data_IF_529854218589
#
_entry.id   IF_529854218589
#
_cell.length_a   1.000
_cell.length_b   1.000
_cell.length_c   1.000
_cell.angle_alpha   90.00
_cell.angle_beta   90.00
_cell.angle_gamma   90.00
#
_symmetry.space_group_name_H-M   'P 1'
#
loop_
_entity.id
_entity.type
_entity.pdbx_description
1 polymer ?
#
# COMPACT_ATOMS: atom_id res chain seq x y z
N UNK A 1 -23.22 15.48 1.69
CA UNK A 1 -22.63 14.81 0.19
C UNK A 1 -21.93 13.45 0.91
N UNK A 2 -22.35 12.36 0.28
CA UNK A 2 -21.40 11.10 0.23
C UNK A 2 -19.95 11.32 -0.31
N UNK A 3 -19.10 11.45 0.27
CA UNK A 3 -17.58 11.26 -0.51
C UNK A 3 -17.65 10.43 -1.42
N UNK A 4 -16.68 10.16 -2.61
CA UNK A 4 -16.63 9.09 -3.70
C UNK A 4 -14.88 8.41 -3.01
N UNK A 5 -15.46 7.22 -2.62
CA UNK A 5 -14.35 6.20 -2.38
C UNK A 5 -13.25 6.05 -3.84
N UNK A 6 -12.48 5.88 -2.98
CA UNK A 6 -11.68 5.02 -4.39
C UNK A 6 -12.18 3.92 -5.38
N UNK A 7 -11.48 3.72 -6.59
CA UNK A 7 -12.07 2.48 -7.24
C UNK A 7 -11.18 1.35 -6.72
N UNK A 8 -11.64 0.11 -7.04
CA UNK A 8 -10.57 -0.97 -6.56
C UNK A 8 -9.96 -1.31 -7.00
N UNK A 9 -9.37 -0.63 -8.20
CA UNK A 9 -8.04 -0.89 -8.47
C UNK A 9 -7.67 0.47 -8.98
N UNK A 10 -6.23 0.74 -9.16
CA UNK A 10 -6.18 2.11 -9.97
C UNK A 10 -5.75 1.69 -11.06
N UNK A 11 -6.42 1.85 -12.44
CA UNK A 11 -5.84 2.27 -13.60
C UNK A 11 -5.16 3.06 -14.25
N UNK A 12 -3.80 2.79 -15.14
CA UNK A 12 -2.99 3.69 -15.45
C UNK A 12 -1.98 4.43 -14.36
N UNK A 13 -0.71 5.03 -15.28
CA UNK A 13 -0.40 6.35 -14.39
C UNK A 13 -1.05 7.06 -13.63
N UNK A 14 -0.76 7.42 -12.48
CA UNK A 14 -1.67 8.20 -12.02
C UNK A 14 -0.89 9.59 -11.93
N UNK A 15 -2.06 10.11 -12.13
CA UNK A 15 -2.07 11.84 -12.66
C UNK A 15 -1.29 12.16 -11.63
N UNK A 16 0.27 12.50 -11.09
CA UNK A 16 1.18 13.10 -9.92
C UNK A 16 0.61 14.05 -9.98
N UNK A 17 0.25 14.52 -8.54
CA UNK A 17 -0.04 16.12 -8.04
C UNK A 17 1.31 16.71 -8.62
N UNK A 18 1.44 16.98 -9.76
CA UNK A 18 2.74 17.51 -10.94
C UNK A 18 3.15 18.43 -10.08
N UNK A 19 4.23 18.85 -9.68
CA UNK A 19 4.63 19.86 -9.19
C UNK A 19 5.84 20.88 -10.42
N UNK A 20 5.51 21.64 -10.63
CA UNK A 20 5.52 22.13 -11.65
C UNK A 20 7.10 22.25 -11.36
N UNK A 21 7.89 22.84 -10.05
CA UNK A 21 9.03 22.38 -9.85
C UNK A 21 9.45 22.56 -8.56
N UNK A 22 10.62 21.91 -7.58
CA UNK A 22 10.92 21.95 -6.50
C UNK A 22 11.70 23.20 -6.34
N UNK A 23 12.77 21.96 -5.34
CA UNK A 23 14.08 22.53 -4.56
C UNK A 23 15.16 23.36 -5.35
N UNK A 24 14.75 23.55 -6.95
CA UNK A 24 15.63 24.52 -7.71
C UNK A 24 14.66 25.12 -8.38
N UNK A 25 13.60 25.25 -8.60
CA UNK A 25 12.93 26.68 -9.35
C UNK A 25 11.29 26.56 -9.47
N UNK A 26 10.65 27.41 -9.99
CA UNK A 26 9.47 28.16 -9.82
C UNK A 26 8.38 26.78 -9.86
N UNK A 27 7.10 26.90 -10.16
CA UNK A 27 5.87 25.91 -9.44
C UNK A 27 5.06 26.31 -9.98
N UNK A 28 4.72 26.44 -11.54
CA UNK A 28 4.00 26.91 -12.47
C UNK A 28 2.39 26.47 -12.46
N UNK A 29 2.06 26.57 -10.75
CA UNK A 29 0.20 26.11 -11.22
C UNK A 29 -0.03 25.49 -12.37
N UNK A 30 -0.49 24.65 -12.34
CA UNK A 30 -1.22 23.88 -13.34
C UNK A 30 -2.38 24.51 -13.01
N UNK A 31 -3.15 25.12 -14.28
CA UNK A 31 -4.12 25.88 -14.83
C UNK A 31 -5.26 25.43 -13.41
N UNK A 32 -5.58 24.53 -13.40
CA UNK A 32 -6.43 23.95 -12.28
C UNK A 32 -6.27 24.18 -10.60
N UNK A 33 -7.10 25.19 -10.03
CA UNK A 33 -7.62 25.95 -8.73
C UNK A 33 -7.91 24.31 -7.56
N UNK A 34 -7.09 23.62 -8.09
CA UNK A 34 -7.79 21.96 -7.39
C UNK A 34 -6.48 21.20 -7.43
N UNK A 35 -5.28 21.50 -7.84
CA UNK A 35 -3.94 20.98 -7.79
C UNK A 35 -3.33 21.07 -6.53
N UNK A 36 -2.33 20.38 -5.88
CA UNK A 36 -1.94 20.49 -4.19
C UNK A 36 -0.54 21.10 -4.99
N UNK A 37 -0.41 22.40 -4.89
CA UNK A 37 0.53 23.00 -5.76
C UNK A 37 2.21 22.62 -4.71
N UNK A 38 3.32 21.99 -4.75
CA UNK A 38 4.40 22.11 -4.84
C UNK A 38 4.86 21.10 -3.78
N UNK A 39 4.34 20.18 -3.47
CA UNK A 39 4.72 18.87 -2.37
C UNK A 39 5.42 18.60 -2.69
N UNK A 40 6.98 18.74 -1.73
CA UNK A 40 8.32 18.16 -2.22
C UNK A 40 8.91 17.07 -0.79
N UNK A 41 8.80 15.68 -1.16
CA UNK A 41 9.66 15.11 0.48
C UNK A 41 11.18 14.79 -0.32
N UNK A 42 12.18 15.49 0.90
CA UNK A 42 13.37 15.08 0.26
C UNK A 42 13.88 13.65 0.73
N UNK A 43 14.77 13.57 0.04
CA UNK A 43 15.53 12.44 0.22
C UNK A 43 16.46 12.09 1.20
N UNK A 44 16.73 13.11 2.43
CA UNK A 44 16.66 12.80 3.54
C UNK A 44 15.55 12.25 4.58
N UNK A 45 14.67 12.50 3.91
CA UNK A 45 13.58 11.95 4.49
C UNK A 45 13.27 10.44 3.77
N UNK A 46 12.98 10.37 2.51
CA UNK A 46 12.43 8.92 1.69
C UNK A 46 13.81 7.99 2.25
N UNK A 47 14.81 8.04 1.82
CA UNK A 47 16.01 7.05 1.98
C UNK A 47 15.59 6.42 3.47
N UNK A 48 15.58 6.60 5.06
CA UNK A 48 15.60 6.34 5.69
C UNK A 48 14.30 5.35 6.05
N UNK A 49 13.21 6.28 5.24
CA UNK A 49 11.99 6.01 5.29
C UNK A 49 11.82 3.93 4.82
N UNK A 50 12.37 4.23 3.59
CA UNK A 50 12.64 3.28 2.44
C UNK A 50 13.48 2.20 3.51
N UNK A 51 14.80 2.61 3.82
CA UNK A 51 15.11 1.20 4.73
C UNK A 51 14.96 0.70 5.73
N UNK A 52 14.01 1.79 6.39
CA UNK A 52 13.31 1.08 7.76
C UNK A 52 12.07 0.00 7.51
N UNK A 53 11.27 0.57 6.49
CA UNK A 53 10.13 -0.45 6.06
C UNK A 53 9.33 -1.60 4.85
N UNK A 54 10.79 -0.91 3.85
CA UNK A 54 10.13 -1.78 2.44
C UNK A 54 10.59 -2.69 2.59
N UNK A 55 11.84 -2.71 3.53
CA UNK A 55 11.92 -4.92 3.56
C UNK A 55 10.44 -5.50 4.17
N UNK A 56 9.63 -5.45 5.12
CA UNK A 56 8.96 -5.43 5.89
C UNK A 56 7.65 -5.78 4.96
N UNK A 57 6.99 -4.60 4.12
CA UNK A 57 6.04 -4.59 2.74
C UNK A 57 6.45 -5.53 2.03
N UNK A 58 7.66 -5.31 1.14
CA UNK A 58 7.88 -6.86 0.40
C UNK A 58 7.76 -8.22 0.98
N UNK A 59 8.22 -8.42 2.16
CA UNK A 59 7.92 -10.14 3.04
C UNK A 59 6.70 -9.88 2.89
N UNK A 60 5.69 -8.93 3.75
CA UNK A 60 4.27 -8.89 3.63
C UNK A 60 3.73 -9.33 2.30
N UNK A 61 3.61 -9.00 1.03
CA UNK A 61 3.21 -9.14 -0.20
C UNK A 61 3.39 -10.25 -0.66
N UNK A 62 5.00 -11.04 -0.72
CA UNK A 62 5.34 -12.30 -0.67
C UNK A 62 4.60 -13.12 -0.25
N UNK A 63 4.79 -13.20 0.86
CA UNK A 63 3.60 -14.06 1.84
C UNK A 63 2.34 -14.33 1.49
N UNK A 64 1.86 -12.86 1.11
CA UNK A 64 0.19 -12.98 0.72
C UNK A 64 0.00 -13.35 -0.37
N UNK A 65 1.23 -13.20 -1.61
CA UNK A 65 0.92 -14.07 -2.36
C UNK A 65 1.05 -15.64 -2.71
N UNK A 66 1.74 -16.01 -1.49
CA UNK A 66 1.77 -17.78 -1.28
C UNK A 66 0.61 -18.03 -0.95
N UNK A 67 -0.37 -17.39 0.15
CA UNK A 67 -1.57 -17.32 0.63
C UNK A 67 -2.21 -17.45 -0.38
N UNK A 68 -2.18 -16.66 -1.57
CA UNK A 68 -3.20 -16.87 -2.46
C UNK A 68 -2.88 -18.02 -3.24
N UNK A 69 -1.76 -18.86 -3.54
CA UNK A 69 -1.49 -20.20 -3.87
C UNK A 69 -2.09 -21.01 -3.22
N UNK A 70 -1.79 -21.43 -1.52
CA UNK A 70 -2.53 -21.98 -0.46
C UNK A 70 -4.11 -21.93 -0.56
N UNK A 71 -4.80 -20.83 -0.91
CA UNK A 71 -6.37 -20.74 -0.77
C UNK A 71 -6.76 -21.49 -2.21
N UNK A 72 -6.23 -20.96 -2.91
CA UNK A 72 -6.43 -22.11 -4.38
C UNK A 72 -6.19 -23.48 -4.39
N UNK A 73 -5.03 -23.81 -3.76
CA UNK A 73 -4.72 -25.53 -3.80
C UNK A 73 -5.69 -26.01 -2.76
N UNK A 74 -6.24 -25.18 -2.29
CA UNK A 74 -7.47 -25.70 -0.77
C UNK A 74 -6.48 -26.10 0.25
N UNK A 75 -5.19 -25.52 1.04
CA UNK A 75 -4.43 -25.80 1.85
C UNK A 75 -4.76 -24.79 2.95
N UNK A 76 -5.54 -25.40 3.77
CA UNK A 76 -5.79 -24.62 4.88
C UNK A 76 -4.77 -24.00 5.82
N UNK A 77 -4.25 -25.66 5.87
CA UNK A 77 -3.19 -25.23 7.20
C UNK A 77 -1.94 -24.78 6.78
N UNK A 78 -1.75 -24.51 6.14
CA UNK A 78 -0.88 -23.31 5.26
C UNK A 78 -1.15 -21.97 5.11
N UNK A 79 -2.43 -21.85 4.64
CA UNK A 79 -3.13 -20.32 4.68
C UNK A 79 -3.18 -19.71 6.09
N UNK A 80 -3.74 -20.72 6.83
CA UNK A 80 -3.53 -20.56 8.36
C UNK A 80 -2.05 -20.04 9.11
N UNK A 81 -1.36 -20.92 8.74
CA UNK A 81 0.29 -20.67 9.48
C UNK A 81 0.42 -18.96 8.88
N UNK A 82 0.16 -19.02 7.71
CA UNK A 82 0.39 -17.10 6.49
C UNK A 82 -0.42 -16.23 7.54
N UNK A 83 -1.16 -16.28 8.52
CA UNK A 83 -2.43 -15.33 8.64
C UNK A 83 -2.27 -15.23 10.52
N UNK A 84 -2.24 -16.42 10.79
CA UNK A 84 -2.78 -17.03 12.26
C UNK A 84 -1.16 -17.42 13.13
N UNK A 85 -0.69 -16.15 13.63
CA UNK A 85 0.88 -16.33 13.75
C UNK A 85 0.36 -16.40 15.54
N UNK A 86 0.99 -17.66 16.56
CA UNK A 86 0.98 -17.72 17.65
C UNK A 86 1.22 -16.45 18.29
N UNK A 87 0.03 -16.35 19.54
CA UNK A 87 -0.04 -15.38 20.60
C UNK A 87 1.41 -15.09 20.74
N UNK A 88 2.16 -15.90 21.30
CA UNK A 88 3.50 -14.98 21.68
C UNK A 88 4.83 -14.81 20.96
N UNK A 89 3.91 -14.95 19.34
CA UNK A 89 5.22 -14.76 18.55
C UNK A 89 4.60 -13.26 17.47
N UNK A 90 5.89 -12.39 16.95
CA UNK A 90 5.59 -11.46 15.67
C UNK A 90 4.48 -11.55 15.14
N UNK A 91 3.97 -10.27 14.85
CA UNK A 91 2.40 -10.47 13.85
C UNK A 91 3.22 -11.19 12.36
N UNK A 92 2.13 -12.23 12.44
CA UNK A 92 2.73 -12.73 10.47
C UNK A 92 2.71 -11.24 9.39
N UNK A 93 4.14 -11.77 8.85
CA UNK A 93 4.38 -10.88 7.75
C UNK A 93 3.35 -9.86 6.96
N UNK A 94 2.30 -10.68 5.90
CA UNK A 94 1.16 -9.89 5.80
C UNK A 94 0.33 -8.80 6.63
N UNK A 95 0.54 -9.33 8.01
CA UNK A 95 -0.43 -8.07 9.27
C UNK A 95 0.97 -7.10 9.61
N UNK A 96 2.06 -7.75 9.37
CA UNK A 96 2.76 -6.52 10.35
C UNK A 96 2.99 -5.24 9.62
N UNK A 97 3.26 -6.06 7.83
CA UNK A 97 3.13 -4.91 6.77
C UNK A 97 2.07 -3.61 6.72
N UNK A 98 1.27 -4.18 7.00
CA UNK A 98 -0.23 -3.06 7.16
C UNK A 98 0.45 -1.22 8.04
N UNK A 99 0.71 -2.43 9.39
CA UNK A 99 1.37 -0.95 9.96
C UNK A 99 2.72 -0.26 9.67
N UNK A 100 3.25 -0.65 8.42
CA UNK A 100 4.66 0.12 7.72
C UNK A 100 4.08 0.44 6.70
N UNK A 101 3.25 -0.30 5.97
CA UNK A 101 2.89 0.77 4.66
C UNK A 101 1.89 2.05 5.30
N UNK A 102 1.69 2.15 6.22
CA UNK A 102 0.82 3.74 6.92
C UNK A 102 2.15 4.34 7.35
N UNK A 103 2.97 3.94 7.87
CA UNK A 103 4.25 4.44 7.98
C UNK A 103 5.12 4.95 6.98
N UNK A 104 5.00 4.08 5.94
CA UNK A 104 6.04 4.18 4.95
C UNK A 104 5.17 5.45 3.68
N UNK A 105 3.94 5.24 3.74
CA UNK A 105 3.32 6.34 2.92
C UNK A 105 3.51 7.60 3.54
N UNK A 106 2.76 7.05 4.88
CA UNK A 106 3.76 8.95 5.87
C UNK A 106 4.57 9.30 5.49
N UNK A 107 5.73 8.81 5.79
CA UNK A 107 6.99 8.96 5.51
C UNK A 107 7.60 9.66 4.00
N UNK A 108 6.69 9.01 3.16
CA UNK A 108 7.40 9.12 1.75
C UNK A 108 6.28 9.77 1.16
N UNK A 109 5.60 9.92 1.20
CA UNK A 109 3.95 11.12 0.82
C UNK A 109 3.98 12.67 1.54
N UNK A 110 3.87 12.66 2.82
CA UNK A 110 3.90 13.94 3.57
C UNK A 110 5.24 14.49 3.18
N UNK A 111 4.48 15.78 2.76
CA UNK A 111 5.68 17.24 2.33
C UNK A 111 5.62 17.84 3.92
N UNK A 112 6.84 18.39 4.21
CA UNK A 112 7.17 19.32 5.63
C UNK A 112 6.78 20.44 5.12
N UNK A 113 6.55 20.78 4.01
CA UNK A 113 6.01 22.51 2.95
C UNK A 113 4.55 22.48 2.84
N UNK A 114 4.00 21.05 3.35
CA UNK A 114 2.52 21.65 3.30
C UNK A 114 1.68 20.78 4.35
N UNK A 115 1.37 21.47 5.40
CA UNK A 115 0.22 21.57 6.03
C UNK A 115 -0.78 20.44 6.58
N UNK A 116 -1.61 20.14 5.11
CA UNK A 116 -2.52 19.01 4.70
C UNK A 116 -1.96 17.88 4.86
N UNK A 117 -2.35 17.21 4.80
CA UNK A 117 -2.72 15.90 4.18
C UNK A 117 -2.70 15.54 2.73
N UNK A 118 -1.80 15.33 1.88
CA UNK A 118 -1.56 14.95 0.48
C UNK A 118 -2.48 14.12 0.43
N UNK A 119 -3.53 14.50 -0.75
CA UNK A 119 -4.76 13.11 -1.24
C UNK A 119 -3.88 11.54 -1.16
N UNK A 120 -2.63 11.73 -1.98
CA UNK A 120 -2.29 10.40 -2.08
C UNK A 120 -1.85 9.65 -0.91
N UNK A 121 -1.77 10.29 0.10
CA UNK A 121 -1.19 9.77 1.41
C UNK A 121 -2.68 9.01 1.87
N UNK A 122 -3.75 10.19 1.66
CA UNK A 122 -5.15 9.69 1.96
C UNK A 122 -5.48 8.06 1.24
N UNK A 123 -5.48 8.33 0.01
CA UNK A 123 -5.74 6.82 -0.75
C UNK A 123 -4.92 6.02 -0.28
N UNK A 124 -3.50 6.24 -0.10
CA UNK A 124 -2.54 5.04 0.06
C UNK A 124 -3.20 4.39 1.99
N UNK A 125 -3.24 5.13 2.49
CA UNK A 125 -3.98 4.93 3.73
C UNK A 125 -5.39 3.72 3.83
N UNK A 126 -6.00 4.64 2.63
CA UNK A 126 -7.28 3.61 2.24
C UNK A 126 -7.23 2.42 1.57
N UNK A 127 -5.73 1.85 1.16
CA UNK A 127 -5.77 1.08 0.01
C UNK A 127 -5.31 -0.28 1.36
N UNK A 128 -4.20 0.57 2.72
CA UNK A 128 -3.69 -0.31 3.35
C UNK A 128 -5.11 -0.85 4.65
N UNK A 129 -6.20 -0.23 4.86
CA UNK A 129 -6.73 -0.32 5.33
C UNK A 129 -7.93 -1.38 4.65
N UNK A 130 -7.73 -0.77 3.19
CA UNK A 130 -8.41 -2.38 2.60
C UNK A 130 -8.00 -3.68 2.36
N UNK A 131 -6.75 -3.34 2.15
CA UNK A 131 -6.08 -5.26 2.87
C UNK A 131 -6.07 -5.69 3.89
N UNK A 132 -6.67 -4.64 5.06
CA UNK A 132 -6.84 -5.40 6.54
C UNK A 132 -7.99 -6.08 6.33
N UNK A 133 -9.20 -5.54 5.59
CA UNK A 133 -10.59 -5.32 5.81
C UNK A 133 -10.41 -7.28 4.59
N UNK A 134 -9.49 -7.37 3.43
CA UNK A 134 -9.30 -8.29 2.95
C UNK A 134 -8.58 -10.01 3.59
N UNK A 135 -8.00 -9.27 4.55
CA UNK A 135 -7.43 -10.44 5.07
C UNK A 135 -8.21 -10.74 6.66
N UNK A 136 -9.23 -9.73 7.27
CA UNK A 136 -9.82 -10.72 8.15
C UNK A 136 -11.44 -11.45 7.12
N UNK A 137 -11.62 -10.76 6.12
CA UNK A 137 -12.67 -11.65 5.13
C UNK A 137 -11.72 -12.68 4.87
N UNK A 138 -10.55 -13.24 4.61
CA UNK A 138 -9.77 -14.00 3.96
C UNK A 138 -9.92 -14.90 5.42
N UNK A 139 -9.85 -14.43 6.89
CA UNK A 139 -9.39 -15.43 8.09
C UNK A 139 -10.98 -16.39 8.53
N UNK A 140 -12.26 -15.25 7.93
CA UNK A 140 -13.68 -15.53 8.80
C UNK A 140 -13.92 -16.46 7.77
N UNK A 141 -13.02 -16.49 6.44
CA UNK A 141 -13.76 -17.81 5.04
C UNK A 141 -12.66 -19.28 5.68
N UNK A 142 -11.61 -18.77 6.06
CA UNK A 142 -10.44 -19.91 6.59
C UNK A 142 -11.51 -20.65 7.96
N UNK A 143 -11.77 -19.90 8.48
CA UNK A 143 -12.66 -20.62 9.32
C UNK A 143 -13.85 -21.22 9.35
N UNK A 144 -14.42 -20.90 8.30
CA UNK A 144 -15.63 -21.69 7.62
C UNK A 144 -15.48 -22.71 6.07
N UNK A 145 -14.26 -22.92 5.61
CA UNK A 145 -13.60 -23.46 4.58
C UNK A 145 -14.22 -22.81 3.43
N UNK A 146 -14.70 -21.94 3.77
CA UNK A 146 -15.21 -20.88 2.24
C UNK A 146 -13.80 -20.75 0.97
N UNK A 147 -13.92 -21.87 0.12
CA UNK A 147 -12.85 -21.42 -0.82
C UNK A 147 -13.45 -20.50 -1.71
N UNK A 148 -14.80 -20.06 -2.22
CA UNK A 148 -14.83 -19.35 -2.91
C UNK A 148 -14.44 -17.84 -2.27
N UNK A 149 -15.35 -17.21 -1.36
CA UNK A 149 -14.87 -16.13 -0.16
C UNK A 149 -13.51 -15.91 -0.16
N UNK A 150 -12.95 -16.91 0.35
CA UNK A 150 -11.38 -16.82 0.40
C UNK A 150 -10.98 -16.43 -0.68
N UNK A 151 -10.82 -16.65 -1.96
CA UNK A 151 -10.45 -16.53 -3.15
C UNK A 151 -10.91 -15.04 -3.76
N UNK A 152 -11.79 -14.75 -3.52
CA UNK A 152 -12.45 -13.53 -3.43
C UNK A 152 -12.00 -12.26 -2.99
N UNK A 153 -11.75 -13.30 -1.79
CA UNK A 153 -10.97 -11.72 -0.68
C UNK A 153 -9.84 -11.74 -0.66
N UNK A 154 -8.93 -12.90 -1.33
CA UNK A 154 -7.49 -12.65 -2.15
C UNK A 154 -7.66 -11.65 -2.78
N UNK A 155 -8.38 -12.07 -3.57
CA UNK A 155 -8.40 -11.19 -5.17
C UNK A 155 -8.58 -9.48 -5.06
N UNK A 156 -9.54 -9.16 -4.24
CA UNK A 156 -9.32 -7.96 -3.55
C UNK A 156 -8.50 -7.12 -2.72
N UNK A 157 -7.65 -7.84 -1.78
CA UNK A 157 -6.77 -7.22 -1.64
C UNK A 157 -5.43 -7.37 -2.11
N UNK A 158 -4.82 -8.36 -3.04
CA UNK A 158 -4.20 -8.39 -4.40
C UNK A 158 -4.29 -7.01 -4.61
N UNK A 159 -5.77 -6.57 -5.16
CA UNK A 159 -6.09 -5.49 -6.03
C UNK A 159 -5.43 -4.02 -5.10
N UNK A 160 -5.72 -4.00 -3.63
CA UNK A 160 -5.41 -3.23 -3.12
C UNK A 160 -4.08 -2.99 -2.55
N UNK A 161 -3.11 -3.93 -2.64
CA UNK A 161 -2.10 -4.18 -2.95
C UNK A 161 -0.63 -3.60 -4.23
N UNK A 162 -1.43 -4.20 -4.97
CA UNK A 162 -1.21 -3.47 -5.95
C UNK A 162 -1.58 -1.80 -6.54
N UNK A 163 -2.42 -1.31 -6.35
CA UNK A 163 -3.18 0.43 -5.97
C UNK A 163 -1.98 0.59 -5.29
N UNK A 164 -2.19 0.34 -3.99
CA UNK A 164 -0.76 1.10 -3.12
C UNK A 164 0.50 1.06 -3.38
N UNK A 165 0.58 0.23 -4.24
CA UNK A 165 2.21 0.44 -4.63
C UNK A 165 2.12 1.06 -6.06
N UNK A 166 1.40 1.09 -6.30
CA UNK A 166 1.17 2.28 -7.93
C UNK A 166 1.62 4.08 -7.28
N UNK A 167 0.84 3.93 -6.00
CA UNK A 167 0.93 5.21 -5.31
C UNK A 167 2.12 5.44 -4.87
N UNK A 168 2.65 4.86 -4.02
CA UNK A 168 4.05 4.60 -2.97
C UNK A 168 5.14 4.54 -4.36
N UNK A 169 5.33 3.77 -5.37
CA UNK A 169 6.50 3.82 -6.14
C UNK A 169 6.94 5.12 -7.11
N UNK A 170 5.79 5.65 -7.66
CA UNK A 170 6.13 7.38 -8.11
C UNK A 170 6.90 8.18 -6.85
N UNK A 171 6.97 7.54 -5.84
CA UNK A 171 7.85 8.72 -4.54
C UNK A 171 9.24 7.49 -4.42
N UNK A 172 9.46 6.44 -5.46
CA UNK A 172 10.71 5.68 -4.87
C UNK A 172 11.78 5.73 -6.22
N UNK A 173 12.41 6.79 -6.53
CA UNK A 173 13.20 6.91 -7.25
C UNK A 173 14.63 5.84 -6.86
N UNK A 174 15.63 5.96 -7.94
CA UNK A 174 16.68 4.95 -8.13
C UNK A 174 17.29 5.55 -6.75
N UNK A 175 17.61 6.77 -6.34
CA UNK A 175 18.05 7.16 -5.55
C UNK A 175 17.74 7.00 -3.73
N UNK A 176 16.42 6.55 -3.97
CA UNK A 176 15.77 6.13 -2.43
C UNK A 176 16.01 4.21 -2.48
N UNK A 177 15.42 3.79 -3.59
CA UNK A 177 15.84 2.21 -4.06
C UNK A 177 15.05 2.12 -4.35
N UNK A 178 14.22 -0.19 -4.96
CA UNK A 178 14.07 -0.60 -5.50
C UNK A 178 12.66 -0.34 -5.69
N UNK A 179 11.71 0.10 -6.98
CA UNK A 179 10.41 -0.07 -6.88
C UNK A 179 9.74 -1.18 -6.54
N UNK A 180 8.63 -1.70 -5.66
CA UNK A 180 7.81 -2.65 -5.03
C UNK A 180 6.95 -3.56 -6.56
N UNK A 181 7.72 -4.51 -7.04
CA UNK A 181 6.52 -5.43 -7.55
C UNK A 181 4.90 -5.56 -7.08
N UNK A 182 4.47 -5.24 -8.67
CA UNK A 182 2.79 -5.87 -8.50
C UNK A 182 2.94 -7.51 -8.27
N UNK A 183 1.49 -7.68 -6.99
CA UNK A 183 1.26 -9.30 -6.86
C UNK A 183 0.41 -9.73 -7.80
N UNK A 184 1.04 -10.71 -8.86
CA UNK A 184 0.81 -11.83 -9.68
C UNK A 184 -1.04 -12.65 -9.52
#
# INVERSE_FOLDING_TARGET
MMGKSPPRLLNGPLKADNPDFNAFGSCETAQDKSSNSCTYVSLKQRVPVYSKYAFNIALGAKEYTMLGKSLRDGNWKDAESILLGAPSQPPPPPIDALLKMVLFASGMLTSPNFTGLSKRLLVARYYANEIKFAIDEIKDAIDERDTTRANEAWKYGKDSWNSYYQIVNDSVSDKVGDKFDLIA
#
